data_IF_050023937226
#
_entry.id   IF_050023937226
#
_cell.length_a   1.000
_cell.length_b   1.000
_cell.length_c   1.000
_cell.angle_alpha   90.00
_cell.angle_beta   90.00
_cell.angle_gamma   90.00
#
_symmetry.space_group_name_H-M   'P 1'
#
loop_
_entity.id
_entity.type
_entity.pdbx_description
1 polymer ?
#
# COMPACT_ATOMS: atom_id res chain seq x y z
N UNK A 1 22.17 -13.11 -9.16
CA UNK A 1 21.20 -13.10 -8.39
C UNK A 1 19.99 -13.88 -9.09
N UNK A 2 19.42 -14.43 -7.91
CA UNK A 2 18.27 -15.26 -8.06
C UNK A 2 17.03 -14.32 -9.13
N UNK A 3 16.81 -14.79 -10.30
CA UNK A 3 15.60 -14.59 -11.08
C UNK A 3 14.40 -14.27 -10.69
N UNK A 4 13.92 -12.87 -10.32
CA UNK A 4 12.62 -12.33 -9.85
C UNK A 4 11.38 -13.16 -10.16
N UNK A 5 10.39 -13.47 -9.29
CA UNK A 5 9.37 -14.61 -9.92
C UNK A 5 8.02 -13.83 -9.50
N UNK A 6 8.47 -12.31 -8.47
CA UNK A 6 6.97 -11.56 -7.70
C UNK A 6 7.40 -10.35 -7.76
N UNK A 7 6.73 -9.31 -8.08
CA UNK A 7 6.88 -7.84 -8.57
C UNK A 7 5.39 -7.63 -7.41
N UNK A 8 5.70 -7.12 -5.65
CA UNK A 8 5.09 -6.74 -5.37
C UNK A 8 4.91 -5.13 -4.88
N UNK A 9 3.94 -4.77 -5.60
CA UNK A 9 3.83 -3.17 -5.44
C UNK A 9 2.60 -2.72 -4.23
N UNK A 10 3.34 -1.33 -4.19
CA UNK A 10 1.99 -0.56 -3.46
C UNK A 10 1.38 0.23 -4.81
N UNK A 11 -0.16 0.34 -3.62
CA UNK A 11 -1.41 0.92 -4.66
C UNK A 11 -0.78 2.78 -4.95
N UNK A 12 -1.92 3.36 -3.67
CA UNK A 12 -2.01 5.03 -4.13
C UNK A 12 -0.10 5.23 -3.91
N UNK A 13 0.35 6.18 -4.90
CA UNK A 13 1.39 7.15 -4.89
C UNK A 13 2.30 6.43 -6.22
N UNK A 14 1.86 4.42 -6.63
CA UNK A 14 2.75 4.02 -6.25
C UNK A 14 2.57 3.59 -8.12
N UNK A 15 1.08 2.25 -7.85
CA UNK A 15 0.55 1.93 -9.35
C UNK A 15 -0.74 3.01 -9.14
N UNK A 16 -1.50 3.30 -8.83
CA UNK A 16 -2.94 4.30 -8.01
C UNK A 16 -2.44 5.86 -7.97
N UNK A 17 -2.45 6.75 -9.40
CA UNK A 17 -2.72 8.00 -8.86
C UNK A 17 -3.26 8.27 -7.53
N UNK A 18 -2.45 9.36 -6.99
CA UNK A 18 -2.74 9.98 -5.40
C UNK A 18 -2.78 11.38 -5.99
N UNK A 19 -3.97 12.08 -5.31
CA UNK A 19 -3.92 13.65 -5.37
C UNK A 19 -3.77 14.27 -4.21
N UNK A 20 -3.42 13.73 -3.48
CA UNK A 20 -3.41 13.62 -1.43
C UNK A 20 -4.79 13.73 -1.35
N UNK A 21 -6.30 12.48 -2.02
CA UNK A 21 -7.17 12.41 -1.17
C UNK A 21 -7.05 11.54 -0.40
N UNK A 22 -6.05 10.54 -0.10
CA UNK A 22 -5.72 10.09 1.02
C UNK A 22 -5.65 10.85 2.44
N UNK A 23 -4.64 11.74 1.93
CA UNK A 23 -4.50 12.90 3.20
C UNK A 23 -5.38 13.83 3.95
N UNK A 24 -6.25 14.32 2.65
CA UNK A 24 -7.90 15.01 2.86
C UNK A 24 -8.48 14.30 3.22
N UNK A 25 -8.71 13.24 3.47
CA UNK A 25 -9.67 12.22 3.69
C UNK A 25 -9.49 11.82 5.54
N UNK A 26 -7.74 12.02 5.77
CA UNK A 26 -7.39 11.91 6.91
C UNK A 26 -7.91 13.10 7.44
N UNK A 27 -7.59 14.24 7.10
CA UNK A 27 -7.19 15.46 8.00
C UNK A 27 -8.88 15.85 8.04
N UNK A 28 -10.03 15.48 7.11
CA UNK A 28 -11.30 15.83 7.37
C UNK A 28 -12.15 14.63 8.26
N UNK A 29 -11.54 13.63 8.49
CA UNK A 29 -12.04 13.13 9.24
C UNK A 29 -11.71 12.83 10.92
N UNK A 30 -10.31 13.72 11.26
CA UNK A 30 -9.84 14.09 12.33
C UNK A 30 -10.94 14.88 12.80
N UNK A 31 -10.75 16.11 11.97
CA UNK A 31 -11.20 17.31 12.37
C UNK A 31 -13.26 16.70 12.60
N UNK A 32 -13.67 15.95 11.80
CA UNK A 32 -14.72 15.73 12.30
C UNK A 32 -15.49 14.99 13.52
N UNK A 33 -14.47 14.72 14.22
CA UNK A 33 -14.10 13.82 15.29
C UNK A 33 -13.37 14.25 16.59
N UNK A 34 -13.44 15.79 16.18
CA UNK A 34 -12.40 16.69 16.77
C UNK A 34 -11.08 15.35 17.81
N UNK A 35 -9.73 15.57 16.35
CA UNK A 35 -8.53 15.16 16.47
C UNK A 35 -8.18 16.23 15.49
N UNK A 36 -6.86 16.43 16.69
CA UNK A 36 -6.25 18.02 15.83
C UNK A 36 -5.16 17.09 15.29
N UNK A 37 -5.05 16.98 13.95
CA UNK A 37 -4.27 16.52 13.12
C UNK A 37 -3.65 17.92 11.93
N UNK A 38 -1.98 17.45 11.62
CA UNK A 38 -1.66 18.49 10.65
C UNK A 38 -1.25 17.02 9.46
N UNK A 39 -0.84 17.98 8.19
CA UNK A 39 -0.33 17.16 7.32
C UNK A 39 1.22 16.36 7.72
N UNK A 40 1.96 17.51 8.21
CA UNK A 40 3.29 17.17 8.92
C UNK A 40 3.11 16.07 10.00
N UNK A 41 2.43 15.57 10.98
CA UNK A 41 1.87 14.45 11.47
C UNK A 41 1.35 13.25 11.07
N UNK A 42 0.78 13.25 9.88
CA UNK A 42 0.03 12.49 8.98
C UNK A 42 1.02 11.77 7.87
N UNK A 43 2.04 12.35 7.12
CA UNK A 43 2.78 12.11 6.17
C UNK A 43 3.57 10.96 6.68
N UNK A 44 4.32 11.25 8.02
CA UNK A 44 5.40 10.27 8.20
C UNK A 44 4.68 8.63 8.44
N UNK A 45 3.53 8.62 8.30
CA UNK A 45 2.91 7.91 8.33
C UNK A 45 1.91 6.67 7.08
N UNK A 46 2.01 7.80 6.50
CA UNK A 46 1.52 7.44 5.06
C UNK A 46 2.12 6.05 4.75
N UNK A 47 1.24 5.00 4.15
CA UNK A 47 1.95 3.69 4.16
C UNK A 47 1.36 2.47 4.87
N UNK A 48 1.06 3.09 6.03
CA UNK A 48 0.74 1.93 7.22
C UNK A 48 -0.94 1.99 7.26
N UNK A 49 -0.98 0.80 8.12
CA UNK A 49 -2.61 0.59 7.90
C UNK A 49 -3.41 1.69 8.50
N UNK A 50 -4.47 1.70 7.85
CA UNK A 50 -5.61 3.43 8.24
C UNK A 50 -5.99 3.86 9.64
N UNK A 51 -6.48 2.16 10.39
CA UNK A 51 -6.32 2.55 11.64
C UNK A 51 -5.31 2.73 12.12
N UNK A 52 -4.46 2.46 12.12
CA UNK A 52 -3.18 2.63 13.11
C UNK A 52 -2.88 3.84 13.24
N UNK A 53 -3.23 4.39 11.93
CA UNK A 53 -2.54 6.09 12.02
C UNK A 53 -3.85 7.19 12.95
N UNK A 54 -4.86 6.70 13.05
CA UNK A 54 -5.74 7.11 13.92
C UNK A 54 -5.22 6.77 15.57
N UNK A 55 -5.18 5.59 15.84
CA UNK A 55 -4.00 4.64 16.59
C UNK A 55 -3.25 5.91 17.30
N UNK A 56 -2.53 6.26 16.94
CA UNK A 56 -1.17 6.85 16.79
C UNK A 56 -1.40 8.66 17.49
N UNK A 57 -2.47 8.60 16.14
CA UNK A 57 -2.90 10.37 16.25
C UNK A 57 -3.50 10.50 17.95
N UNK A 58 -4.49 9.56 18.18
CA UNK A 58 -5.46 9.66 19.32
C UNK A 58 -4.85 9.34 20.47
N UNK A 59 -3.58 8.45 20.49
CA UNK A 59 -2.62 8.21 21.86
C UNK A 59 -1.85 9.50 22.20
N UNK A 60 -1.55 10.55 20.76
CA UNK A 60 -0.55 11.41 21.09
C UNK A 60 -1.22 12.82 22.05
N UNK A 61 -2.68 12.72 21.32
CA UNK A 61 -3.65 13.60 21.98
C UNK A 61 -4.17 13.28 23.32
N UNK A 62 -4.48 12.44 23.67
CA UNK A 62 -5.33 11.88 24.93
C UNK A 62 -4.51 10.56 25.61
N UNK A 63 -3.66 9.92 25.11
CA UNK A 63 -3.12 9.25 25.66
C UNK A 63 -3.99 7.89 25.52
N UNK A 64 -3.14 6.57 25.32
CA UNK A 64 -3.93 5.27 24.73
C UNK A 64 -4.29 4.42 26.39
N UNK A 65 -4.16 4.94 27.45
CA UNK A 65 -4.82 4.34 28.81
C UNK A 65 -6.80 5.45 28.77
N UNK A 66 -6.65 6.54 28.20
CA UNK A 66 -7.75 7.13 28.43
C UNK A 66 -8.91 6.69 27.75
N UNK A 67 -10.29 6.63 28.51
CA UNK A 67 -11.06 5.74 28.49
C UNK A 67 -12.29 6.05 27.20
N UNK A 68 -12.25 7.03 26.77
CA UNK A 68 -12.61 7.32 25.16
C UNK A 68 -11.48 6.70 24.07
N UNK A 69 -10.35 6.37 24.47
CA UNK A 69 -9.38 6.10 23.48
C UNK A 69 -10.04 5.46 22.51
N UNK A 70 -10.11 4.42 22.68
CA UNK A 70 -10.61 3.08 21.63
C UNK A 70 -12.17 3.98 20.98
N UNK A 71 -13.07 4.44 21.27
CA UNK A 71 -13.82 5.11 20.69
C UNK A 71 -14.24 6.23 20.06
N UNK A 72 -12.70 6.78 20.32
CA UNK A 72 -12.24 8.16 18.86
C UNK A 72 -11.89 7.89 18.07
N UNK A 73 -10.81 6.49 18.33
CA UNK A 73 -10.37 5.92 17.61
C UNK A 73 -11.27 5.40 16.17
N UNK A 74 -11.97 4.50 17.00
CA UNK A 74 -13.20 4.17 15.78
C UNK A 74 -13.91 5.06 15.10
N UNK A 75 -14.34 6.24 16.01
CA UNK A 75 -15.23 6.92 15.26
C UNK A 75 -14.46 8.15 13.80
N UNK A 76 -13.37 8.10 14.20
CA UNK A 76 -12.55 8.74 13.22
C UNK A 76 -12.16 7.98 11.78
N UNK A 77 -11.84 7.02 12.47
CA UNK A 77 -11.83 5.22 11.52
C UNK A 77 -12.80 5.17 10.54
N UNK A 78 -14.40 5.45 11.25
CA UNK A 78 -15.40 5.02 10.51
C UNK A 78 -16.00 6.42 9.35
N UNK A 79 -15.34 7.27 9.78
CA UNK A 79 -15.71 8.86 9.37
C UNK A 79 -14.52 8.70 7.93
N UNK A 80 -13.27 8.07 8.48
CA UNK A 80 -12.16 8.64 7.25
C UNK A 80 -13.00 7.57 5.91
N UNK A 81 -13.34 5.91 6.37
CA UNK A 81 -13.71 5.29 5.52
C UNK A 81 -15.10 5.70 4.55
N UNK A 82 -15.79 6.45 5.38
CA UNK A 82 -16.93 6.56 4.90
C UNK A 82 -16.26 8.15 3.59
N UNK A 83 -15.62 8.56 3.75
CA UNK A 83 -15.18 9.99 3.06
C UNK A 83 -14.38 9.53 1.81
N UNK A 84 -13.20 8.11 2.16
CA UNK A 84 -12.26 7.71 1.43
C UNK A 84 -13.22 6.45 0.01
N UNK A 85 -14.63 5.66 0.69
CA UNK A 85 -15.11 5.00 -0.10
C UNK A 85 -15.80 6.15 -1.12
N UNK A 86 -16.44 6.99 -0.60
CA UNK A 86 -16.79 7.73 -1.40
C UNK A 86 -16.44 8.44 -2.89
N UNK A 87 -15.06 9.36 -1.80
CA UNK A 87 -14.33 9.58 -3.16
C UNK A 87 -14.07 8.64 -4.19
N UNK A 88 -13.34 7.31 -3.96
CA UNK A 88 -13.08 6.53 -5.01
C UNK A 88 -14.15 5.88 -5.74
N UNK A 89 -15.19 6.24 -5.03
CA UNK A 89 -16.81 5.51 -6.37
C UNK A 89 -17.02 6.83 -7.20
N UNK A 90 -16.71 7.87 -6.36
CA UNK A 90 -17.16 9.19 -7.43
C UNK A 90 -16.06 9.77 -8.24
N UNK A 91 -15.10 9.94 -7.79
CA UNK A 91 -14.14 10.32 -8.51
C UNK A 91 -13.55 9.45 -9.61
N UNK A 92 -12.63 10.00 -10.31
CA UNK A 92 -11.88 9.09 -11.13
C UNK A 92 -10.59 8.17 -10.73
N UNK A 93 -10.41 7.37 -10.90
CA UNK A 93 -9.40 5.92 -10.44
C UNK A 93 -8.66 6.17 -11.74
N UNK A 94 -7.54 6.62 -11.74
CA UNK A 94 -6.47 6.12 -12.58
C UNK A 94 -5.11 5.56 -12.20
N UNK A 95 -5.07 4.48 -13.34
CA UNK A 95 -2.80 4.06 -13.00
C UNK A 95 -2.29 5.39 -13.16
N UNK A 96 -0.98 4.89 -12.20
CA UNK A 96 0.33 5.74 -12.45
C UNK A 96 1.13 5.96 -13.59
N UNK A 97 1.83 6.58 -14.14
CA UNK A 97 2.01 6.75 -15.86
C UNK A 97 3.20 5.48 -15.76
N UNK A 98 3.33 4.61 -16.80
CA UNK A 98 3.84 3.62 -17.42
C UNK A 98 3.61 1.92 -16.51
N UNK A 99 2.69 2.09 -15.67
CA UNK A 99 1.92 1.09 -14.53
C UNK A 99 1.39 0.04 -15.63
N UNK A 100 0.68 0.44 -16.57
CA UNK A 100 0.24 -0.53 -17.46
C UNK A 100 0.90 -1.03 -18.19
N UNK A 101 2.20 -0.94 -18.92
CA UNK A 101 3.19 -1.13 -19.60
C UNK A 101 4.41 -1.92 -18.57
N UNK A 102 4.38 -1.70 -17.31
CA UNK A 102 5.23 -2.06 -16.29
C UNK A 102 4.83 -3.84 -16.18
N UNK A 103 3.25 -3.43 -16.08
CA UNK A 103 2.36 -4.62 -16.12
C UNK A 103 2.37 -6.09 -17.16
N UNK A 104 2.44 -5.43 -18.00
CA UNK A 104 2.23 -5.83 -19.73
C UNK A 104 4.00 -6.67 -19.90
N UNK A 105 4.22 -5.74 -19.73
CA UNK A 105 5.98 -6.46 -19.39
C UNK A 105 6.46 -7.59 -18.50
N UNK A 106 6.16 -7.21 -17.30
CA UNK A 106 6.05 -8.60 -16.01
C UNK A 106 5.78 -9.59 -16.49
N UNK A 107 4.41 -9.46 -17.01
CA UNK A 107 3.87 -10.61 -17.23
C UNK A 107 3.73 -11.90 -18.61
N UNK A 108 4.17 -10.93 -19.38
CA UNK A 108 5.30 -11.35 -20.79
C UNK A 108 6.45 -12.21 -20.42
N UNK A 109 7.52 -11.83 -18.99
CA UNK A 109 8.39 -12.48 -18.59
C UNK A 109 8.03 -13.15 -17.69
N UNK A 110 6.59 -13.80 -17.46
CA UNK A 110 6.94 -14.84 -16.54
C UNK A 110 6.29 -14.49 -15.02
N UNK A 111 6.66 -12.90 -14.81
CA UNK A 111 6.90 -12.52 -13.29
C UNK A 111 5.28 -12.00 -13.02
N UNK A 112 5.01 -12.31 -11.59
CA UNK A 112 3.61 -12.36 -11.15
C UNK A 112 3.94 -11.00 -10.03
N UNK A 113 2.53 -10.47 -10.63
CA UNK A 113 2.25 -9.11 -9.83
C UNK A 113 1.46 -9.03 -8.42
N UNK A 114 1.57 -8.84 -7.46
CA UNK A 114 1.29 -8.48 -6.50
C UNK A 114 0.61 -7.14 -6.24
N UNK A 115 -0.15 -6.87 -4.86
CA UNK A 115 -0.79 -5.55 -4.79
C UNK A 115 -0.47 -5.83 -2.87
N UNK A 116 0.41 -4.49 -2.31
CA UNK A 116 0.24 -4.43 -1.50
C UNK A 116 0.19 -3.65 -0.23
N UNK A 117 -1.13 -2.93 -0.08
CA UNK A 117 -1.37 -1.74 0.60
C UNK A 117 -2.06 -1.20 1.71
N UNK A 118 -1.67 -0.43 2.59
CA UNK A 118 -2.31 0.30 3.71
C UNK A 118 -3.31 0.37 3.65
N UNK A 119 -4.64 0.69 2.65
CA UNK A 119 -5.65 0.50 2.68
C UNK A 119 -6.52 -0.89 3.85
N UNK A 120 -7.35 -0.66 4.26
CA UNK A 120 -8.62 -1.53 4.37
C UNK A 120 -9.00 -2.25 2.81
N UNK A 121 -9.93 -3.84 2.84
CA UNK A 121 -10.27 -4.40 1.73
C UNK A 121 -11.10 -4.04 0.92
N UNK A 122 -12.44 -3.47 1.82
CA UNK A 122 -13.32 -2.58 0.96
C UNK A 122 -13.09 -1.67 0.22
N UNK A 123 -12.43 -0.76 0.57
CA UNK A 123 -11.79 0.57 -0.13
C UNK A 123 -11.01 -0.05 -1.59
N UNK A 124 -10.02 -1.14 -1.26
CA UNK A 124 -9.18 -1.27 -1.57
C UNK A 124 -10.43 -2.56 -2.99
N UNK A 125 -11.20 -3.25 -2.79
CA UNK A 125 -12.00 -3.54 -3.68
C UNK A 125 -12.77 -2.49 -4.61
N UNK A 126 -13.28 -1.30 -4.12
CA UNK A 126 -13.73 -0.29 -5.30
C UNK A 126 -12.35 -0.15 -6.14
N UNK A 127 -11.24 0.32 -5.49
CA UNK A 127 -10.10 1.10 -6.56
C UNK A 127 -10.01 -0.63 -7.78
N UNK A 128 -9.68 -1.90 -7.13
CA UNK A 128 -9.49 -2.63 -8.04
C UNK A 128 -10.46 -2.80 -8.97
N UNK A 129 -12.12 -2.67 -8.72
CA UNK A 129 -13.12 -2.78 -9.46
C UNK A 129 -13.13 -2.13 -10.66
N UNK A 130 -13.02 -0.38 -9.87
CA UNK A 130 -12.75 0.74 -11.04
C UNK A 130 -11.73 0.55 -12.26
N UNK A 131 -10.70 -0.15 -11.72
CA UNK A 131 -9.60 -0.19 -12.70
C UNK A 131 -9.99 -1.27 -13.62
N UNK A 132 -10.97 -2.30 -13.06
CA UNK A 132 -11.14 -3.79 -14.00
C UNK A 132 -9.49 -4.80 -13.66
N UNK A 133 -9.44 -4.08 -12.36
CA UNK A 133 -8.13 -5.22 -11.92
C UNK A 133 -8.25 -6.37 -10.96
N UNK A 134 -9.60 -6.16 -10.79
CA UNK A 134 -10.17 -7.51 -9.77
C UNK A 134 -10.53 -8.58 -11.04
N UNK A 135 -10.73 -8.30 -12.31
CA UNK A 135 -10.42 -9.58 -12.93
C UNK A 135 -9.81 -10.84 -13.07
N UNK A 136 -10.68 -11.98 -12.54
CA UNK A 136 -10.07 -13.11 -12.58
C UNK A 136 -9.41 -13.67 -11.14
N UNK A 137 -9.40 -12.62 -9.88
CA UNK A 137 -9.30 -12.82 -8.86
C UNK A 137 -10.46 -13.38 -8.34
N UNK A 138 -10.14 -14.52 -7.51
CA UNK A 138 -11.38 -15.55 -6.85
C UNK A 138 -11.26 -14.79 -5.65
N UNK A 139 -12.13 -15.51 -4.79
CA UNK A 139 -12.66 -15.15 -3.09
C UNK A 139 -11.75 -15.31 -1.97
N UNK A 140 -10.33 -15.69 -2.16
CA UNK A 140 -8.90 -14.97 -1.55
C UNK A 140 -8.17 -14.34 -2.38
N UNK A 141 -8.48 -13.87 -3.31
CA UNK A 141 -7.72 -12.40 -4.36
C UNK A 141 -6.50 -13.19 -4.67
N UNK A 142 -6.50 -14.19 -5.11
CA UNK A 142 -5.82 -15.00 -6.06
C UNK A 142 -6.09 -15.02 -7.73
N UNK A 143 -5.38 -14.78 -8.60
CA UNK A 143 -5.32 -14.72 -9.91
C UNK A 143 -5.18 -15.78 -10.58
N UNK A 144 -5.07 -16.01 -11.85
CA UNK A 144 -4.11 -16.89 -12.76
C UNK A 144 -3.19 -16.45 -13.39
N UNK A 145 -2.40 -16.94 -14.50
CA UNK A 145 -1.80 -16.29 -15.34
C UNK A 145 -2.75 -15.53 -16.54
N UNK A 146 -3.65 -15.34 -16.74
CA UNK A 146 -4.63 -14.67 -16.88
C UNK A 146 -4.87 -13.52 -16.75
N UNK A 147 -5.13 -13.21 -15.06
CA UNK A 147 -5.42 -12.01 -14.79
C UNK A 147 -4.18 -11.12 -14.46
N UNK A 148 -4.30 -9.88 -14.57
CA UNK A 148 -3.57 -8.70 -14.66
C UNK A 148 -2.84 -9.10 -13.54
N UNK A 149 -3.22 -9.28 -12.35
CA UNK A 149 -2.53 -9.14 -10.95
C UNK A 149 -3.18 -10.94 -10.52
N UNK A 150 -1.69 -10.88 -10.03
CA UNK A 150 -1.34 -12.37 -9.22
C UNK A 150 -2.28 -12.61 -8.03
N UNK A 151 -1.89 -11.47 -6.99
CA UNK A 151 -2.55 -11.37 -5.59
C UNK A 151 -2.51 -9.94 -4.95
N UNK A 152 -3.48 -9.69 -4.21
CA UNK A 152 -4.08 -8.68 -3.44
C UNK A 152 -3.87 -8.56 -2.33
N UNK A 153 -2.98 -8.21 -1.48
CA UNK A 153 -3.14 -7.97 -0.26
C UNK A 153 -2.94 -7.24 1.26
N UNK A 154 -4.25 -6.64 1.93
CA UNK A 154 -4.57 -5.72 2.59
C UNK A 154 -4.26 -6.59 4.38
N UNK A 155 -4.13 -5.03 4.84
CA UNK A 155 -4.10 -5.11 6.52
C UNK A 155 -5.27 -5.98 7.10
N UNK A 156 -6.37 -6.10 6.54
CA UNK A 156 -7.72 -6.97 6.90
C UNK A 156 -7.81 -8.62 6.69
N UNK A 157 -6.28 -8.81 6.00
CA UNK A 157 -6.69 -10.11 5.76
C UNK A 157 -5.06 -10.90 7.03
N UNK A 158 -4.30 -9.72 7.81
CA UNK A 158 -3.43 -9.90 8.73
C UNK A 158 -4.19 -9.84 10.31
N UNK A 159 -3.66 -10.69 11.01
CA UNK A 159 -4.36 -10.59 12.78
C UNK A 159 -3.67 -9.44 13.01
N UNK A 160 -4.76 -8.76 13.94
CA UNK A 160 -4.78 -7.00 14.40
C UNK A 160 -4.60 -6.16 13.23
N UNK A 161 -4.94 -6.59 11.93
CA UNK A 161 -5.21 -5.88 11.03
C UNK A 161 -3.91 -4.82 10.89
N UNK A 162 -2.10 -5.64 11.15
CA UNK A 162 -1.04 -5.30 11.24
C UNK A 162 -0.39 -4.98 10.04
N UNK A 163 -0.22 -3.75 9.23
CA UNK A 163 0.13 -3.65 7.74
C UNK A 163 1.51 -3.27 8.50
N UNK A 164 1.89 -2.68 7.16
CA UNK A 164 3.54 -2.29 7.19
C UNK A 164 3.65 -0.98 8.43
N UNK A 165 5.28 -1.12 8.77
CA UNK A 165 6.42 -1.91 8.01
C UNK A 165 6.31 -3.52 8.37
N UNK A 166 5.33 -3.94 9.17
CA UNK A 166 5.51 -5.24 9.21
C UNK A 166 5.60 -6.09 8.21
N UNK A 167 6.20 -7.37 7.83
CA UNK A 167 6.58 -8.14 6.87
C UNK A 167 5.04 -9.07 6.18
N UNK A 168 4.25 -8.95 7.06
CA UNK A 168 3.41 -10.27 6.71
C UNK A 168 2.46 -9.76 5.63
N UNK A 169 2.42 -8.96 5.49
CA UNK A 169 1.47 -9.01 4.22
C UNK A 169 2.46 -9.38 2.80
N UNK A 170 3.69 -8.84 2.69
CA UNK A 170 4.48 -10.09 1.78
C UNK A 170 4.44 -11.11 1.58
N UNK A 171 4.69 -11.80 3.64
CA UNK A 171 4.54 -13.29 3.59
C UNK A 171 3.42 -13.65 2.86
N UNK A 172 2.18 -13.20 3.18
CA UNK A 172 1.06 -13.69 2.95
C UNK A 172 1.31 -13.68 1.40
N UNK A 173 0.77 -12.73 0.70
CA UNK A 173 0.99 -12.95 -0.87
C UNK A 173 2.22 -14.26 -1.69
N UNK A 174 3.11 -13.95 -0.72
CA UNK A 174 4.55 -15.10 -1.50
C UNK A 174 3.43 -16.40 -0.94
N UNK A 175 2.99 -16.67 0.50
CA UNK A 175 2.12 -18.06 0.40
C UNK A 175 1.16 -18.36 -0.05
N UNK A 176 -0.05 -17.18 -0.53
CA UNK A 176 -1.05 -17.37 -1.86
C UNK A 176 -0.20 -17.60 -2.88
N UNK A 177 0.49 -17.27 -3.69
CA UNK A 177 1.31 -17.50 -4.84
C UNK A 177 2.34 -19.21 -4.51
N UNK A 178 2.24 -19.55 -3.74
CA UNK A 178 3.72 -20.99 -3.16
C UNK A 178 5.20 -20.07 -3.56
N UNK A 179 5.27 -19.08 -3.41
CA UNK A 179 6.72 -18.69 -3.39
C UNK A 179 7.66 -18.77 -1.76
N UNK A 180 8.36 -19.76 -2.00
CA UNK A 180 9.12 -19.73 -0.60
C UNK A 180 10.70 -18.99 -0.42
N UNK A 181 10.98 -18.28 -1.16
CA UNK A 181 12.34 -17.92 -1.71
C UNK A 181 11.89 -16.33 -1.38
N UNK A 182 12.32 -15.36 -0.34
CA UNK A 182 12.16 -14.00 -0.49
C UNK A 182 13.38 -13.50 -1.29
N UNK A 183 14.36 -14.31 -1.73
CA UNK A 183 15.00 -13.34 -2.48
C UNK A 183 14.72 -13.20 -4.07
N UNK A 184 13.83 -14.05 -4.14
CA UNK A 184 13.41 -13.49 -5.85
C UNK A 184 11.58 -13.01 -5.96
N UNK A 185 11.56 -11.82 -4.57
CA UNK A 185 10.97 -11.31 -4.73
C UNK A 185 11.23 -9.68 -4.72
N UNK A 186 10.44 -8.65 -5.64
CA UNK A 186 11.29 -7.67 -5.60
C UNK A 186 9.54 -6.87 -4.73
N UNK A 187 10.05 -5.56 -4.38
CA UNK A 187 9.09 -4.40 -3.62
C UNK A 187 8.81 -3.28 -4.25
N UNK A 188 8.18 -2.41 -4.67
CA UNK A 188 8.26 -1.35 -5.08
C UNK A 188 6.97 -0.43 -4.04
N UNK A 189 7.16 0.70 -3.28
CA UNK A 189 6.42 1.95 -2.95
C UNK A 189 7.07 2.99 -2.75
N UNK A 190 6.05 3.64 -2.36
CA UNK A 190 6.57 5.54 -2.24
C UNK A 190 6.64 5.90 -0.98
N UNK A 191 6.34 4.85 0.31
CA UNK A 191 6.76 5.39 1.24
C UNK A 191 8.04 4.43 2.12
N UNK A 192 8.00 5.36 3.10
CA UNK A 192 9.38 4.42 4.28
C UNK A 192 8.74 3.06 4.36
N UNK A 193 7.17 3.25 4.96
CA UNK A 193 6.78 1.77 5.03
C UNK A 193 6.67 0.61 4.58
N UNK A 194 6.93 1.09 2.83
CA UNK A 194 7.00 -0.18 1.91
C UNK A 194 8.48 -0.73 1.98
N UNK A 195 9.58 0.03 2.06
CA UNK A 195 11.29 -0.35 1.69
C UNK A 195 11.13 -1.26 3.25
N UNK A 196 10.62 -0.74 4.60
CA UNK A 196 11.03 -1.32 5.52
C UNK A 196 10.32 -3.01 5.62
N UNK A 197 9.35 -2.96 4.87
CA UNK A 197 8.19 -4.25 4.94
C UNK A 197 9.37 -5.01 3.75
N UNK A 198 9.57 -4.31 3.05
CA UNK A 198 10.47 -5.27 2.15
C UNK A 198 11.50 -6.08 3.00
N UNK A 199 12.65 -4.82 3.38
CA UNK A 199 13.89 -5.83 4.13
C UNK A 199 13.19 -6.28 5.65
N UNK A 200 12.11 -6.22 6.15
CA UNK A 200 11.57 -6.72 7.15
C UNK A 200 10.98 -8.47 6.26
N UNK A 201 10.98 -8.63 5.40
CA UNK A 201 10.21 -9.27 4.74
C UNK A 201 11.85 -10.27 4.12
N UNK A 202 12.82 -9.73 4.07
CA UNK A 202 14.22 -10.55 3.32
C UNK A 202 13.93 -10.39 2.04
N UNK A 203 13.33 -9.08 1.31
CA UNK A 203 12.84 -9.55 -0.34
C UNK A 203 14.33 -9.06 -1.15
N UNK A 204 14.63 -10.05 -2.02
CA UNK A 204 16.23 -9.58 -2.86
C UNK A 204 16.01 -8.30 -3.01
N UNK A 205 14.56 -7.83 -3.53
CA UNK A 205 14.71 -6.12 -4.51
C UNK A 205 14.22 -5.50 -3.67
N UNK A 206 14.66 -4.36 -3.04
CA UNK A 206 13.32 -3.33 -2.64
C UNK A 206 13.86 -2.05 -3.41
N UNK A 207 12.87 -0.99 -3.98
CA UNK A 207 12.74 0.34 -4.47
C UNK A 207 12.09 1.02 -4.35
N UNK A 208 12.53 2.21 -3.80
CA UNK A 208 11.37 3.54 -3.88
C UNK A 208 11.34 4.18 -5.00
N UNK A 209 9.92 4.63 -5.04
CA UNK A 209 9.71 5.31 -6.11
C UNK A 209 9.23 6.37 -5.95
N UNK A 210 9.87 7.87 -6.29
CA UNK A 210 9.77 9.45 -5.88
C UNK A 210 8.98 10.04 -6.53
N UNK A 211 8.04 9.99 -7.10
CA UNK A 211 6.61 10.92 -7.86
C UNK A 211 5.41 10.47 -6.91
N UNK A 212 5.39 9.81 -5.77
CA UNK A 212 4.12 9.12 -5.23
C UNK A 212 4.56 10.28 -3.95
N UNK A 213 4.25 10.30 -2.34
CA UNK A 213 3.61 10.79 -1.45
C UNK A 213 5.34 11.01 -1.12
N UNK A 214 6.14 10.55 -1.19
CA UNK A 214 7.39 10.85 -0.58
C UNK A 214 8.78 11.00 -1.47
N UNK A 215 9.27 12.29 -1.05
CA UNK A 215 10.40 12.64 -1.94
C UNK A 215 11.76 12.07 -1.85
N UNK A 216 12.45 11.90 -2.70
CA UNK A 216 13.93 11.24 -3.09
C UNK A 216 14.50 11.47 -2.07
N UNK A 217 14.80 12.64 -0.76
CA UNK A 217 15.64 13.16 -0.17
C UNK A 217 15.07 12.19 1.32
N UNK A 218 13.82 12.43 1.07
CA UNK A 218 12.67 11.81 2.62
C UNK A 218 13.10 9.90 2.50
N UNK A 219 13.14 9.58 1.72
CA UNK A 219 13.48 7.63 1.31
C UNK A 219 14.42 7.58 1.24
N UNK A 220 15.89 8.30 1.00
CA UNK A 220 16.72 8.07 0.83
C UNK A 220 17.07 7.64 2.36
N UNK A 221 16.47 7.97 3.36
CA UNK A 221 17.17 8.08 4.50
C UNK A 221 16.82 6.78 4.94
N UNK A 222 16.19 5.87 4.21
CA UNK A 222 16.05 4.50 4.86
C UNK A 222 16.46 3.51 3.95
N UNK A 223 16.30 2.06 4.37
CA UNK A 223 17.56 1.44 3.24
C UNK A 223 16.78 1.01 2.09
N UNK A 224 17.69 1.15 0.91
CA UNK A 224 16.66 0.73 -0.05
C UNK A 224 17.68 0.18 -1.34
N UNK A 225 17.94 -0.79 -2.21
CA UNK A 225 18.29 -1.28 -3.30
C UNK A 225 18.53 0.13 -4.56
N UNK A 226 17.40 0.63 -4.73
CA UNK A 226 17.53 2.06 -5.26
C UNK A 226 16.50 3.11 -5.31
N UNK A 227 16.37 3.51 -5.84
CA UNK A 227 14.83 5.22 -6.34
C UNK A 227 15.20 5.35 -7.62
N UNK A 228 13.68 4.84 -7.56
CA UNK A 228 13.58 4.97 -9.05
C UNK A 228 12.00 6.79 -9.16
N UNK A 229 12.52 6.70 -10.56
CA UNK A 229 11.98 8.45 -10.25
C UNK A 229 10.32 8.25 -11.22
N UNK A 230 10.40 6.42 -11.90
CA UNK A 230 9.32 6.23 -12.77
C UNK A 230 8.66 4.69 -12.18
N UNK A 231 7.94 4.12 -12.93
CA UNK A 231 7.94 2.67 -12.60
C UNK A 231 8.87 1.61 -13.86
N UNK A 232 8.78 2.48 -14.74
CA UNK A 232 9.67 2.11 -16.21
C UNK A 232 10.60 1.94 -15.74
N UNK A 233 11.53 2.27 -15.04
CA UNK A 233 12.98 2.19 -14.36
C UNK A 233 12.79 0.84 -14.11
N UNK A 234 12.05 0.25 -13.23
CA UNK A 234 11.59 -0.98 -12.46
C UNK A 234 12.46 -1.93 -13.86
N UNK A 235 12.08 -1.62 -14.88
CA UNK A 235 12.57 -2.82 -16.53
C UNK A 235 14.41 -2.93 -16.08
N UNK A 236 14.61 -1.93 -15.55
CA UNK A 236 15.99 -1.72 -16.32
C UNK A 236 17.09 -2.42 -14.75
N UNK A 237 16.21 -2.97 -13.68
CA UNK A 237 16.62 -3.55 -12.67
C UNK A 237 16.37 -4.61 -12.20
N UNK A 238 15.54 -5.83 -13.24
CA UNK A 238 15.62 -7.18 -13.18
C UNK A 238 15.47 -7.41 -14.27
#
# INVERSE_FOLDING_TARGET
>A
MSSIQLVIFDMAGTTVKDYNEVLYCFLEAAAATGLEATPSQVNPMMGWSKKRVFQALWEQQIGADHPDYLVKVDASFVKFKFLLEDHYRSQPVEPTEGCLQVFEWLRSHQIRIGLNTGFYREVTDIILHRLGWDQGLDDNYIGTEASLIQVSVTPSEIYGNEGRPAPYMIQKAMYKLGITDPQTVAVLGDTPADLEAGFNAHCGLVLGVTNGTHTEVELQQYPHHGLLNSLQQLLDRI
#
